data_IF_155186562201
#
_entry.id   IF_155186562201
#
_cell.length_a   1.000
_cell.length_b   1.000
_cell.length_c   1.000
_cell.angle_alpha   90.00
_cell.angle_beta   90.00
_cell.angle_gamma   90.00
#
_symmetry.space_group_name_H-M   'P 1'
#
loop_
_entity.id
_entity.type
_entity.pdbx_description
1 polymer ?
#
# COMPACT_ATOMS: atom_id res chain seq x y z
N UNK A 1 32.39 -46.98 -14.82
CA UNK A 1 32.37 -45.82 -15.33
C UNK A 1 31.04 -45.22 -15.92
N UNK A 2 30.97 -45.92 -17.00
CA UNK A 2 29.64 -45.08 -17.50
C UNK A 2 27.66 -45.76 -16.79
N UNK A 3 27.70 -46.40 -15.76
CA UNK A 3 26.26 -46.15 -15.22
C UNK A 3 26.13 -45.39 -14.23
N UNK A 4 27.25 -44.29 -13.52
CA UNK A 4 27.00 -43.40 -12.85
C UNK A 4 26.89 -41.91 -13.21
N UNK A 5 27.66 -41.99 -14.45
CA UNK A 5 26.59 -40.52 -15.33
C UNK A 5 25.27 -40.88 -15.94
N UNK A 6 25.00 -42.10 -16.06
CA UNK A 6 23.47 -42.36 -16.50
C UNK A 6 22.07 -41.85 -15.11
N UNK A 7 23.11 -42.33 -14.20
CA UNK A 7 22.06 -42.08 -12.70
C UNK A 7 22.54 -40.65 -12.55
N UNK A 8 23.30 -39.89 -12.56
CA UNK A 8 23.64 -38.02 -12.30
C UNK A 8 22.59 -37.67 -13.73
N UNK A 9 22.60 -38.13 -14.95
CA UNK A 9 21.68 -37.33 -15.64
C UNK A 9 20.26 -37.63 -15.52
N UNK A 10 19.36 -38.77 -14.91
CA UNK A 10 18.40 -39.05 -14.04
C UNK A 10 18.03 -38.19 -12.87
N UNK A 11 18.92 -38.44 -12.12
CA UNK A 11 18.77 -37.57 -10.97
C UNK A 11 18.29 -35.92 -11.16
N UNK A 12 19.25 -35.58 -12.20
CA UNK A 12 19.21 -33.67 -12.63
C UNK A 12 17.46 -33.46 -13.76
N UNK A 13 17.25 -34.39 -14.23
CA UNK A 13 16.00 -34.63 -15.29
C UNK A 13 14.47 -34.33 -14.20
N UNK A 14 14.86 -35.63 -12.80
CA UNK A 14 13.41 -35.63 -12.23
C UNK A 14 13.43 -34.17 -11.29
N UNK A 15 14.79 -33.41 -10.57
CA UNK A 15 14.60 -32.21 -9.88
C UNK A 15 13.87 -31.06 -10.86
N UNK A 16 14.32 -31.03 -12.20
CA UNK A 16 13.68 -29.98 -13.32
C UNK A 16 11.55 -30.27 -13.66
N UNK A 17 11.39 -31.54 -13.26
CA UNK A 17 10.39 -32.05 -13.33
C UNK A 17 9.06 -32.09 -12.03
N UNK A 18 9.84 -31.87 -11.35
CA UNK A 18 9.78 -31.22 -9.58
C UNK A 18 9.26 -29.58 -9.57
N UNK A 19 10.21 -29.24 -10.10
CA UNK A 19 10.03 -27.54 -9.83
C UNK A 19 8.87 -26.82 -10.84
N UNK A 20 8.31 -27.45 -12.12
CA UNK A 20 7.34 -26.96 -12.82
C UNK A 20 6.12 -27.10 -12.20
N UNK A 21 5.79 -28.43 -11.89
CA UNK A 21 4.44 -28.59 -11.08
C UNK A 21 4.10 -28.03 -9.10
N UNK A 22 4.82 -26.79 -8.56
CA UNK A 22 5.04 -26.11 -7.51
C UNK A 22 4.82 -24.80 -7.78
N UNK A 23 4.29 -24.79 -9.01
CA UNK A 23 3.99 -23.24 -9.84
C UNK A 23 2.81 -22.85 -10.21
N UNK A 24 1.78 -23.86 -9.91
CA UNK A 24 -0.10 -23.78 -10.82
C UNK A 24 -0.76 -23.62 -9.87
N UNK A 25 -0.62 -23.81 -8.30
CA UNK A 25 -1.30 -23.83 -7.07
C UNK A 25 -1.34 -23.14 -6.01
N UNK A 26 -0.76 -21.59 -6.69
CA UNK A 26 -1.22 -20.84 -5.42
C UNK A 26 -1.25 -19.45 -5.82
N UNK A 27 -2.83 -19.67 -6.52
CA UNK A 27 -3.46 -18.07 -7.22
C UNK A 27 -4.54 -17.79 -5.92
N UNK A 28 -4.83 -18.62 -5.05
CA UNK A 28 -6.38 -18.63 -4.61
C UNK A 28 -6.12 -18.38 -2.77
N UNK A 29 -4.40 -18.13 -2.17
CA UNK A 29 -4.76 -17.94 -1.04
C UNK A 29 -3.46 -16.58 -1.16
N UNK A 30 -3.10 -15.46 -2.25
CA UNK A 30 -2.62 -14.35 -2.52
C UNK A 30 -4.07 -13.41 -1.90
N UNK A 31 -4.91 -13.70 -2.05
CA UNK A 31 -6.15 -12.61 -1.94
C UNK A 31 -6.45 -12.00 -0.54
N UNK A 32 -6.40 -12.82 0.22
CA UNK A 32 -6.58 -12.34 1.37
C UNK A 32 -5.52 -11.95 2.39
N UNK A 33 -4.05 -12.09 1.80
CA UNK A 33 -2.98 -11.17 2.25
C UNK A 33 -3.24 -9.89 1.67
N UNK A 34 -3.69 -9.76 0.24
CA UNK A 34 -3.60 -8.41 -0.58
C UNK A 34 -4.93 -7.29 0.28
N UNK A 35 -5.50 -8.06 0.81
CA UNK A 35 -6.82 -7.09 1.55
C UNK A 35 -6.22 -6.64 2.64
N UNK A 36 -5.63 -7.92 3.45
CA UNK A 36 -4.71 -7.18 4.56
C UNK A 36 -3.89 -6.24 4.63
N UNK A 37 -3.02 -6.38 3.27
CA UNK A 37 -2.36 -4.94 3.44
C UNK A 37 -2.56 -4.10 2.65
N UNK A 38 -3.85 -4.02 1.95
CA UNK A 38 -4.55 -2.21 1.56
C UNK A 38 -5.27 -1.78 2.61
N UNK A 39 -5.36 -2.61 3.67
CA UNK A 39 -6.03 -1.90 4.95
C UNK A 39 -5.26 -1.38 5.74
N UNK A 40 -3.81 -1.88 6.35
CA UNK A 40 -2.91 -1.53 6.70
C UNK A 40 -2.40 -0.43 5.72
N UNK A 41 -2.31 -0.20 4.64
CA UNK A 41 -1.93 1.04 4.24
C UNK A 41 -2.43 2.08 4.39
N UNK A 42 -4.13 2.02 3.91
CA UNK A 42 -5.20 3.09 4.28
C UNK A 42 -5.07 3.66 5.61
N UNK A 43 -5.15 2.37 6.68
CA UNK A 43 -4.93 2.86 8.17
C UNK A 43 -3.95 3.93 8.35
N UNK A 44 -2.21 3.17 7.61
CA UNK A 44 -1.56 4.50 7.51
C UNK A 44 -1.43 5.82 7.28
N UNK A 45 -2.55 5.49 5.97
CA UNK A 45 -2.76 7.11 5.30
C UNK A 45 -3.62 7.67 6.05
N UNK A 46 -4.45 7.36 6.66
CA UNK A 46 -5.63 8.45 7.31
C UNK A 46 -4.52 8.80 8.66
N UNK A 47 -3.84 7.77 9.26
CA UNK A 47 -2.82 8.44 10.27
C UNK A 47 -1.61 9.55 9.90
N UNK A 48 -1.84 9.83 8.65
CA UNK A 48 -0.79 10.76 7.56
C UNK A 48 -1.13 12.28 7.59
N UNK A 49 -2.78 11.56 7.40
CA UNK A 49 -3.52 12.89 6.74
C UNK A 49 -3.84 13.44 7.85
N UNK A 50 -4.08 12.75 9.15
CA UNK A 50 -4.50 13.55 10.44
C UNK A 50 -3.37 14.57 10.76
N UNK A 51 -1.92 13.71 11.08
CA UNK A 51 -0.72 14.34 11.13
C UNK A 51 -0.25 15.47 10.10
N UNK A 52 -1.29 15.26 8.97
CA UNK A 52 -0.66 16.75 7.78
C UNK A 52 -1.26 17.47 8.88
N UNK A 53 -2.82 17.57 8.70
CA UNK A 53 -3.76 18.32 9.41
C UNK A 53 -3.15 19.15 10.89
N UNK A 54 -3.16 18.29 11.66
CA UNK A 54 -2.39 18.63 13.31
C UNK A 54 -1.06 19.67 12.92
N UNK A 55 0.05 19.42 11.86
CA UNK A 55 0.54 19.95 11.12
C UNK A 55 0.97 21.77 10.96
N UNK A 56 -0.72 21.79 9.84
CA UNK A 56 -1.43 22.78 8.92
C UNK A 56 -2.05 23.68 10.45
N UNK A 57 -2.12 23.05 10.64
CA UNK A 57 -3.29 23.47 12.26
C UNK A 57 -2.31 24.35 12.87
N UNK A 58 -1.62 23.54 13.24
CA UNK A 58 -0.19 24.32 14.23
C UNK A 58 0.83 25.56 13.47
N UNK A 59 0.53 25.06 12.34
CA UNK A 59 1.59 26.17 11.23
C UNK A 59 0.42 27.76 11.35
N UNK A 60 -1.04 27.56 11.17
CA UNK A 60 -1.53 28.65 10.94
C UNK A 60 -1.76 29.15 12.23
N UNK A 61 -1.57 27.98 13.41
CA UNK A 61 -1.84 29.04 15.13
C UNK A 61 -0.61 29.86 15.49
N UNK A 62 0.72 29.97 15.06
CA UNK A 62 1.55 30.58 15.11
C UNK A 62 1.45 31.76 14.53
N UNK A 63 2.35 32.80 15.19
CA UNK A 63 2.18 34.41 14.64
C UNK A 63 3.08 34.30 13.42
N UNK A 64 2.37 35.21 12.75
CA UNK A 64 3.04 35.25 11.28
C UNK A 64 4.43 35.72 11.26
N UNK A 65 5.37 36.37 12.11
CA UNK A 65 6.56 36.82 12.15
C UNK A 65 7.78 35.49 12.85
N UNK A 66 6.87 34.73 13.24
CA UNK A 66 7.74 33.38 13.75
C UNK A 66 7.15 32.10 12.66
N UNK A 67 6.25 32.11 11.87
CA UNK A 67 6.28 31.05 10.89
C UNK A 67 7.39 30.92 10.23
N UNK A 68 7.95 29.76 9.49
CA UNK A 68 9.01 29.66 8.61
C UNK A 68 8.62 29.69 7.02
N UNK A 69 9.03 30.78 6.66
CA UNK A 69 9.30 31.75 5.37
C UNK A 69 9.62 30.43 3.71
N UNK A 70 10.23 29.47 4.47
CA UNK A 70 10.24 28.00 3.67
C UNK A 70 9.44 26.64 3.70
N UNK A 71 8.37 26.47 3.75
CA UNK A 71 7.51 25.94 3.59
C UNK A 71 7.68 25.18 2.15
N UNK A 72 8.85 24.86 1.77
CA UNK A 72 9.01 23.63 0.53
C UNK A 72 7.99 22.55 0.50
N UNK A 73 7.27 22.28 -0.57
CA UNK A 73 6.23 20.65 -0.69
C UNK A 73 6.61 20.00 -1.46
N UNK A 74 6.36 18.54 -1.68
CA UNK A 74 6.99 17.91 -2.31
C UNK A 74 5.68 17.81 -3.28
N UNK A 75 5.92 18.09 -4.49
CA UNK A 75 5.20 18.12 -5.86
C UNK A 75 5.03 16.38 -6.17
N UNK A 76 4.44 15.91 -5.45
CA UNK A 76 3.71 14.59 -5.88
C UNK A 76 2.25 14.44 -6.32
N UNK A 77 1.96 13.57 -7.37
CA UNK A 77 0.76 13.50 -7.17
C UNK A 77 -0.23 12.00 -5.86
N UNK A 78 -0.83 12.54 -5.38
CA UNK A 78 -1.34 12.11 -4.36
C UNK A 78 -1.86 10.35 -4.62
N UNK A 79 -1.55 9.45 -3.77
CA UNK A 79 -1.81 7.94 -4.02
C UNK A 79 -3.54 7.97 -3.93
N UNK A 80 -3.67 6.56 -4.44
CA UNK A 80 -5.41 6.14 -4.43
C UNK A 80 -5.91 5.90 -2.80
N UNK A 81 -4.98 5.12 -2.00
CA UNK A 81 -4.96 5.13 -0.44
C UNK A 81 -5.51 6.42 0.36
N UNK A 82 -4.31 7.63 -0.15
CA UNK A 82 -4.51 8.93 0.06
C UNK A 82 -5.62 9.38 -0.52
N UNK A 83 -6.02 9.59 -0.82
CA UNK A 83 -6.96 9.72 -1.87
C UNK A 83 -8.31 9.79 -1.03
N UNK A 84 -8.04 8.39 -0.80
CA UNK A 84 -9.80 7.98 -0.22
C UNK A 84 -9.48 8.05 1.40
N UNK A 85 -8.17 8.14 1.74
CA UNK A 85 -8.48 8.69 3.62
C UNK A 85 -9.19 9.87 3.37
N UNK A 86 -8.72 11.00 2.55
CA UNK A 86 -8.93 12.00 1.94
C UNK A 86 -10.23 12.32 2.41
N UNK A 87 -10.91 11.53 1.28
CA UNK A 87 -12.68 11.56 0.67
C UNK A 87 -12.94 10.86 1.83
N UNK A 88 -12.71 10.36 2.96
CA UNK A 88 -13.44 9.59 4.05
C UNK A 88 -13.73 10.84 5.44
N UNK A 89 -12.43 11.63 5.38
CA UNK A 89 -12.57 12.82 6.31
C UNK A 89 -13.19 13.66 6.07
N UNK A 90 -12.96 14.08 4.70
CA UNK A 90 -14.34 15.49 4.17
C UNK A 90 -15.18 15.11 3.84
N UNK A 91 -16.01 13.75 4.57
CA UNK A 91 -17.37 13.84 4.14
C UNK A 91 -18.34 14.31 4.73
N UNK A 92 -19.34 15.25 4.28
CA UNK A 92 -20.15 16.15 4.63
C UNK A 92 -21.61 15.01 5.31
N UNK A 93 -21.55 14.85 6.58
CA UNK A 93 -22.51 14.49 7.35
C UNK A 93 -23.79 15.35 7.60
N UNK A 94 -23.33 16.65 7.73
CA UNK A 94 -24.55 17.49 8.22
C UNK A 94 -24.86 17.95 6.99
N UNK A 95 -25.14 17.80 5.57
CA UNK A 95 -25.26 18.27 4.14
C UNK A 95 -26.69 17.28 4.05
N UNK A 96 -27.81 17.72 4.19
CA UNK A 96 -29.15 17.30 3.53
C UNK A 96 -28.92 16.37 2.31
N UNK A 97 -28.47 17.29 1.53
CA UNK A 97 -27.69 16.58 -0.33
C UNK A 97 -26.95 15.12 -0.19
N UNK A 98 -26.33 14.72 0.97
CA UNK A 98 -25.54 13.96 1.04
C UNK A 98 -26.68 12.48 0.92
N UNK A 99 -27.95 12.73 1.31
CA UNK A 99 -28.66 11.35 1.08
C UNK A 99 -29.10 11.31 -0.11
N UNK A 100 -29.14 11.96 -0.82
CA UNK A 100 -29.54 12.13 -2.68
C UNK A 100 -28.47 11.38 -3.23
N UNK A 101 -27.08 11.24 -3.45
CA UNK A 101 -26.21 11.00 -3.94
C UNK A 101 -25.78 9.70 -3.72
#
# INVERSE_FOLDING_TARGET
>A
MLSEKKKKKKKKKNKRKHKKKSKSSSSESESEDEEKVREKKLKEALKKEEEHQKKADHLLSLDERKRPYNSMYDNVAPTDEEMEAWRMKHRRTEDPMSHFT
#
